data_IF_284759791773
#
_entry.id   IF_284759791773
#
_cell.length_a   1.000
_cell.length_b   1.000
_cell.length_c   1.000
_cell.angle_alpha   90.00
_cell.angle_beta   90.00
_cell.angle_gamma   90.00
#
_symmetry.space_group_name_H-M   'P 1'
#
loop_
_entity.id
_entity.type
_entity.pdbx_description
1 polymer ?
#
# COMPACT_ATOMS: atom_id res chain seq x y z
N UNK A 1 3.16 -12.43 -2.34
CA UNK A 1 1.33 -13.16 -2.30
C UNK A 1 0.57 -12.37 -3.44
N UNK A 2 0.04 -13.51 -4.13
CA UNK A 2 -0.62 -13.56 -5.37
C UNK A 2 -2.14 -13.61 -5.00
N UNK A 3 -2.93 -12.65 -5.06
CA UNK A 3 -4.33 -12.44 -4.63
C UNK A 3 -5.50 -13.35 -5.29
N UNK A 4 -4.60 -12.99 -6.60
CA UNK A 4 -6.23 -13.48 -7.88
C UNK A 4 -6.86 -12.90 -8.38
N UNK A 5 -7.99 -13.57 -8.22
CA UNK A 5 -9.23 -13.60 -8.64
C UNK A 5 -10.03 -12.82 -7.02
N UNK A 6 -9.24 -12.99 -5.85
CA UNK A 6 -9.91 -13.24 -4.52
C UNK A 6 -10.07 -11.59 -4.17
N UNK A 7 -11.10 -11.72 -3.48
CA UNK A 7 -11.35 -10.55 -2.39
C UNK A 7 -11.36 -10.39 -1.35
N UNK A 8 -10.15 -9.39 -0.75
CA UNK A 8 -9.67 -9.80 0.51
C UNK A 8 -9.70 -8.83 0.99
N UNK A 9 -10.34 -8.77 2.43
CA UNK A 9 -10.12 -7.49 3.49
C UNK A 9 -9.28 -7.71 4.39
N UNK A 10 -8.06 -7.27 5.20
CA UNK A 10 -7.40 -7.70 6.29
C UNK A 10 -7.40 -6.50 7.06
N UNK A 11 -7.51 -6.84 8.30
CA UNK A 11 -7.97 -5.74 9.33
C UNK A 11 -7.61 -6.07 10.99
N UNK A 12 -6.12 -5.27 10.92
CA UNK A 12 -5.37 -5.44 12.63
C UNK A 12 -5.71 -4.39 13.11
N UNK A 13 -5.53 -4.54 14.51
CA UNK A 13 -5.12 -3.48 15.45
C UNK A 13 -3.70 -3.17 15.59
N UNK A 14 -2.74 -4.36 15.32
CA UNK A 14 -1.42 -3.73 15.28
C UNK A 14 -0.87 -2.71 13.68
N UNK A 15 0.25 -3.85 13.69
CA UNK A 15 1.11 -3.40 12.37
C UNK A 15 0.99 -4.40 11.14
N UNK A 16 1.17 -3.95 10.07
CA UNK A 16 1.08 -4.54 9.09
C UNK A 16 2.78 -4.25 7.99
N UNK A 17 3.28 -5.32 7.90
CA UNK A 17 4.25 -5.53 6.98
C UNK A 17 4.70 -6.56 5.87
N UNK A 18 4.66 -5.51 4.60
CA UNK A 18 5.16 -6.13 3.39
C UNK A 18 6.22 -6.22 3.42
N UNK A 19 6.92 -7.89 3.18
CA UNK A 19 8.43 -8.00 2.56
C UNK A 19 8.08 -8.31 1.09
N UNK A 20 6.84 -8.36 0.89
CA UNK A 20 7.08 -9.17 -0.78
C UNK A 20 6.14 -8.56 -1.82
N UNK A 21 6.37 -8.51 -2.84
CA UNK A 21 5.10 -8.14 -4.32
C UNK A 21 3.66 -8.42 -3.22
N UNK A 22 2.73 -8.03 -3.88
CA UNK A 22 1.10 -8.58 -3.88
C UNK A 22 1.19 -8.04 -5.54
N UNK A 23 0.39 -9.15 -6.02
CA UNK A 23 -0.24 -9.51 -7.48
C UNK A 23 -2.08 -9.58 -7.16
N UNK A 24 -2.48 -8.65 -7.66
CA UNK A 24 -3.68 -8.51 -8.03
C UNK A 24 -4.26 -8.96 -9.12
N UNK A 25 -5.06 -9.63 -9.68
CA UNK A 25 -5.91 -10.29 -11.13
C UNK A 25 -7.18 -9.12 -11.15
N UNK A 26 -6.98 -7.81 -10.95
CA UNK A 26 -8.14 -6.69 -11.32
C UNK A 26 -9.22 -6.57 -12.29
N UNK A 27 -8.44 -7.49 -13.24
CA UNK A 27 -9.38 -7.95 -14.82
C UNK A 27 -10.30 -8.49 -14.64
N UNK A 28 -10.12 -9.53 -13.45
CA UNK A 28 -10.66 -11.08 -13.38
C UNK A 28 -11.90 -10.84 -11.97
N UNK A 29 -11.97 -9.78 -11.51
CA UNK A 29 -12.45 -9.19 -10.42
C UNK A 29 -11.41 -9.01 -8.82
N UNK A 30 -10.94 -9.36 -8.53
CA UNK A 30 -9.55 -9.58 -7.62
C UNK A 30 -9.42 -7.90 -7.17
N UNK A 31 -9.25 -8.02 -5.41
CA UNK A 31 -9.14 -7.10 -4.70
C UNK A 31 -8.43 -7.38 -3.10
N UNK A 32 -7.41 -6.75 -2.91
CA UNK A 32 -6.93 -6.58 -1.69
C UNK A 32 -7.58 -5.02 -0.89
N UNK A 33 -7.82 -4.91 0.62
CA UNK A 33 -7.96 -3.95 1.47
C UNK A 33 -7.57 -4.42 2.56
N UNK A 34 -6.36 -3.31 3.04
CA UNK A 34 -5.61 -3.56 4.26
C UNK A 34 -6.40 -2.25 5.09
N UNK A 35 -6.38 -2.71 6.41
CA UNK A 35 -6.69 -1.63 7.39
C UNK A 35 -6.07 -2.22 8.66
N UNK A 36 -5.17 -0.91 9.04
CA UNK A 36 -3.98 -1.61 10.09
C UNK A 36 -3.87 -0.36 10.95
N UNK A 37 -3.99 0.12 12.27
CA UNK A 37 -4.48 0.94 13.28
C UNK A 37 -2.80 1.27 13.49
N UNK A 38 -1.68 0.26 13.56
CA UNK A 38 -0.79 0.73 14.51
C UNK A 38 0.75 1.39 13.17
N UNK A 39 -0.04 1.44 11.83
CA UNK A 39 0.92 1.68 10.72
C UNK A 39 1.04 0.44 9.84
N UNK A 40 1.73 1.05 8.41
CA UNK A 40 1.75 -0.35 7.52
C UNK A 40 3.56 -0.01 7.31
N UNK A 41 4.23 -0.85 7.01
CA UNK A 41 5.56 -0.42 6.64
C UNK A 41 5.85 -1.86 5.93
N UNK A 42 6.43 -1.41 4.24
CA UNK A 42 7.02 -1.97 3.33
C UNK A 42 8.47 -2.05 3.63
N UNK A 43 8.86 -3.44 3.36
CA UNK A 43 10.41 -3.98 3.42
C UNK A 43 11.19 -2.85 2.81
N UNK A 44 12.42 -2.49 3.03
CA UNK A 44 13.45 -1.52 2.33
C UNK A 44 14.01 -2.29 1.12
N UNK A 45 13.97 -3.89 1.64
CA UNK A 45 14.52 -4.90 0.84
C UNK A 45 13.41 -5.06 -0.72
N UNK A 46 12.42 -4.60 -0.13
CA UNK A 46 11.35 -4.99 -1.49
C UNK A 46 11.45 -3.84 -2.52
N UNK A 47 11.77 -4.34 -4.17
CA UNK A 47 12.19 -3.94 -5.18
C UNK A 47 10.73 -4.26 -5.56
N UNK A 48 9.69 -3.56 -6.19
CA UNK A 48 8.17 -2.95 -6.98
C UNK A 48 8.44 -1.92 -8.17
N UNK A 49 9.26 -1.96 -9.03
CA UNK A 49 9.22 -1.18 -9.83
C UNK A 49 7.79 -1.26 -11.03
N UNK A 50 6.82 -1.62 -10.39
CA UNK A 50 5.59 -1.79 -11.34
C UNK A 50 5.84 -2.14 -13.26
N UNK A 51 6.47 -2.73 -13.16
CA UNK A 51 6.97 -3.30 -14.18
C UNK A 51 7.15 -4.62 -14.38
N UNK A 52 7.06 -5.28 -15.27
CA UNK A 52 6.78 -6.64 -15.36
C UNK A 52 5.67 -7.63 -13.89
N UNK A 53 6.15 -8.59 -13.82
CA UNK A 53 4.94 -9.15 -12.47
C UNK A 53 5.67 -8.40 -10.69
N UNK A 54 6.44 -7.54 -10.72
CA UNK A 54 6.91 -6.66 -9.71
C UNK A 54 6.32 -5.50 -9.29
N UNK A 55 5.19 -5.61 -8.79
CA UNK A 55 4.03 -4.56 -8.53
C UNK A 55 3.59 -4.98 -6.65
N UNK A 56 3.63 -3.87 -6.52
CA UNK A 56 3.03 -3.88 -5.11
C UNK A 56 1.22 -3.51 -5.85
N UNK A 57 0.59 -4.28 -5.27
CA UNK A 57 -1.11 -3.99 -5.86
C UNK A 57 -2.08 -3.76 -4.85
N UNK A 58 -2.84 -2.69 -4.39
CA UNK A 58 -4.23 -3.16 -3.35
C UNK A 58 -4.18 -1.46 -2.21
N UNK A 59 -5.28 -1.40 -2.08
CA UNK A 59 -5.92 -0.40 -1.05
C UNK A 59 -5.12 -0.45 0.62
N UNK A 60 -3.91 0.28 1.17
CA UNK A 60 -3.82 -0.12 2.07
C UNK A 60 -4.39 1.33 2.99
N UNK A 61 -5.04 1.21 3.95
CA UNK A 61 -5.43 2.18 5.19
C UNK A 61 -4.86 2.18 6.52
N UNK A 62 -4.66 3.18 7.10
CA UNK A 62 -3.98 3.12 8.11
C UNK A 62 -4.25 4.59 8.96
N UNK A 63 -4.45 4.78 10.68
CA UNK A 63 -4.33 5.94 11.47
C UNK A 63 -3.11 6.29 11.46
N UNK A 64 -1.67 5.52 11.64
CA UNK A 64 -0.80 5.80 11.28
C UNK A 64 -0.12 6.36 10.68
N UNK A 65 1.22 5.82 10.06
CA UNK A 65 2.11 6.03 9.38
C UNK A 65 2.16 5.01 8.39
N UNK A 66 2.67 5.50 6.96
CA UNK A 66 2.41 4.27 5.72
C UNK A 66 3.98 4.96 5.13
N UNK A 67 4.96 3.99 5.83
CA UNK A 67 6.71 3.88 5.49
C UNK A 67 7.05 2.92 4.39
N UNK A 68 7.80 3.77 3.27
CA UNK A 68 7.71 3.11 1.90
C UNK A 68 8.86 2.16 2.32
N UNK A 69 9.84 2.69 3.31
CA UNK A 69 10.85 1.67 3.72
C UNK A 69 11.36 1.50 5.11
N UNK A 70 11.24 0.52 6.03
CA UNK A 70 11.33 0.24 6.82
C UNK A 70 12.40 -1.11 6.74
N UNK A 71 13.33 -1.46 7.92
CA UNK A 71 13.76 -2.94 8.35
C UNK A 71 12.65 -3.99 8.49
N UNK A 72 12.94 -4.93 8.23
CA UNK A 72 11.67 -6.39 7.86
C UNK A 72 11.81 -6.56 9.44
N UNK A 73 11.58 -5.73 10.27
CA UNK A 73 11.01 -6.10 11.52
C UNK A 73 9.58 -5.38 11.41
N UNK A 74 9.00 -5.63 12.93
CA UNK A 74 7.78 -4.87 13.03
C UNK A 74 7.80 -3.75 14.18
N UNK A 75 9.18 -3.27 13.91
CA UNK A 75 9.30 -2.13 14.88
C UNK A 75 8.98 -0.86 14.08
N UNK A 76 8.73 -0.79 12.35
CA UNK A 76 8.42 -0.23 11.94
C UNK A 76 9.21 1.19 12.09
N UNK A 77 10.25 1.01 12.14
CA UNK A 77 11.47 1.78 12.10
C UNK A 77 12.50 2.00 10.46
N UNK A 78 12.24 3.11 10.11
CA UNK A 78 12.35 4.05 8.57
C UNK A 78 13.57 3.55 8.77
N UNK A 79 14.32 2.90 7.16
CA UNK A 79 14.92 2.53 6.87
C UNK A 79 15.27 3.43 5.56
N UNK A 80 16.55 3.65 4.44
CA UNK A 80 16.81 4.12 3.63
C UNK A 80 17.15 3.04 2.83
N UNK A 81 16.65 3.16 1.48
CA UNK A 81 16.87 2.29 0.36
C UNK A 81 17.06 2.78 -1.14
N UNK A 82 17.66 1.83 -1.39
CA UNK A 82 17.90 1.79 -3.04
C UNK A 82 17.07 1.71 -4.04
N UNK A 83 15.95 1.01 -3.65
CA UNK A 83 15.22 0.13 -4.47
C UNK A 83 13.77 1.39 -5.03
N UNK A 84 13.26 1.04 -6.04
CA UNK A 84 12.40 1.46 -6.82
C UNK A 84 10.82 1.00 -6.34
N UNK A 85 10.17 2.02 -5.78
CA UNK A 85 8.68 1.09 -5.39
C UNK A 85 7.66 2.15 -6.38
N UNK A 86 6.47 0.99 -6.78
CA UNK A 86 5.34 1.19 -7.38
C UNK A 86 4.37 0.66 -6.23
N UNK A 87 3.25 1.51 -6.15
CA UNK A 87 2.20 1.22 -5.47
C UNK A 87 0.68 1.73 -6.38
N UNK A 88 0.49 0.25 -6.97
CA UNK A 88 -0.58 0.36 -7.64
C UNK A 88 -1.79 0.22 -6.70
N UNK A 89 -2.69 1.05 -6.84
CA UNK A 89 -3.66 1.40 -5.80
C UNK A 89 -4.07 2.10 -5.04
N UNK A 90 -4.59 2.23 -3.78
CA UNK A 90 -4.95 3.75 -2.96
C UNK A 90 -4.27 3.31 -1.63
N UNK A 91 -2.99 4.76 -0.94
CA UNK A 91 -2.77 4.58 0.18
C UNK A 91 -3.73 5.48 0.93
N UNK A 92 -4.08 5.57 2.24
CA UNK A 92 -4.87 6.25 2.98
C UNK A 92 -3.88 6.25 4.34
N UNK A 93 -3.12 7.34 4.69
CA UNK A 93 -2.34 7.21 6.10
C UNK A 93 -2.68 8.68 6.71
N UNK A 94 -2.43 8.76 8.01
CA UNK A 94 -2.38 10.09 8.62
C UNK A 94 -0.81 10.38 7.99
N UNK A 95 -0.14 9.86 7.90
CA UNK A 95 1.44 10.08 7.83
C UNK A 95 1.93 9.64 6.29
N UNK A 96 2.60 9.79 5.39
CA UNK A 96 3.11 9.39 4.52
C UNK A 96 4.92 9.59 4.79
N UNK A 97 5.71 8.43 5.05
CA UNK A 97 6.86 8.33 5.04
C UNK A 97 7.21 7.95 4.00
N UNK A 98 8.03 8.45 3.19
CA UNK A 98 9.05 8.02 2.20
C UNK A 98 10.57 8.35 2.26
N UNK A 99 11.51 7.30 1.86
CA UNK A 99 12.30 6.98 2.70
C UNK A 99 13.07 5.80 1.70
N UNK A 100 13.40 6.42 -0.03
CA UNK A 100 13.86 5.27 -0.79
C UNK A 100 14.12 6.42 -1.75
N UNK A 101 15.85 6.65 -2.02
CA UNK A 101 16.26 7.27 -2.99
C UNK A 101 17.34 6.15 -4.01
N UNK A 102 17.47 7.52 -4.57
CA UNK A 102 18.24 6.44 -6.37
C UNK A 102 19.66 6.98 -5.87
N UNK A 103 20.57 5.98 -5.01
CA UNK A 103 21.52 6.11 -5.41
C UNK A 103 22.58 5.05 -6.15
N UNK A 104 21.60 4.46 -6.43
CA UNK A 104 22.49 3.10 -7.52
C UNK A 104 23.26 3.85 -8.58
N UNK A 105 24.03 5.26 -8.89
CA UNK A 105 24.66 5.20 -10.01
C UNK A 105 25.82 5.85 -9.04
N UNK A 106 26.29 5.99 -8.13
CA UNK A 106 27.45 6.21 -7.50
C UNK A 106 27.97 7.62 -7.79
N UNK A 107 27.52 8.28 -5.91
CA UNK A 107 27.94 9.45 -5.14
C UNK A 107 27.53 11.11 -5.77
N UNK A 108 26.28 11.01 -5.46
CA UNK A 108 25.66 12.51 -5.86
C UNK A 108 24.74 12.79 -4.83
N UNK A 109 24.35 13.70 -3.94
CA UNK A 109 23.02 14.13 -3.58
C UNK A 109 22.22 14.20 -4.22
N UNK A 110 21.53 12.82 -4.35
CA UNK A 110 20.48 12.78 -4.77
C UNK A 110 19.22 12.32 -3.77
N UNK A 111 18.81 13.37 -3.17
CA UNK A 111 18.05 12.68 -2.05
C UNK A 111 16.46 13.01 -2.49
N UNK A 112 15.41 12.31 -1.75
CA UNK A 112 14.47 11.82 -2.11
C UNK A 112 13.80 13.14 -2.92
N UNK A 113 13.62 14.32 -2.09
CA UNK A 113 13.28 15.76 -2.59
C UNK A 113 13.89 16.14 -4.14
N UNK A 114 14.79 15.63 -5.04
CA UNK A 114 14.67 15.81 -6.38
C UNK A 114 14.63 14.60 -7.15
N UNK A 115 14.76 13.39 -6.77
CA UNK A 115 14.49 11.96 -7.07
C UNK A 115 13.68 11.15 -6.47
N UNK A 116 12.52 11.28 -6.47
CA UNK A 116 12.11 10.43 -5.43
C UNK A 116 11.84 8.70 -6.55
N UNK A 117 11.81 7.47 -5.61
CA UNK A 117 11.68 6.30 -6.51
C UNK A 117 10.66 5.77 -5.80
N UNK A 118 9.74 6.39 -5.33
CA UNK A 118 8.47 6.02 -4.79
C UNK A 118 7.51 6.72 -5.71
N UNK A 119 6.39 5.38 -6.40
CA UNK A 119 5.33 5.96 -6.99
C UNK A 119 4.12 5.51 -6.89
N UNK A 120 3.23 6.38 -6.85
CA UNK A 120 1.99 5.81 -6.51
C UNK A 120 0.81 5.92 -7.68
N UNK A 121 -0.08 4.86 -8.16
CA UNK A 121 -0.72 5.00 -9.83
C UNK A 121 -1.82 4.52 -8.94
N UNK A 122 -2.64 5.31 -9.04
CA UNK A 122 -4.11 5.01 -8.79
C UNK A 122 -4.81 3.99 -9.68
N UNK A 123 -5.32 2.75 -9.35
CA UNK A 123 -6.01 1.80 -10.10
C UNK A 123 -7.29 1.98 -9.31
N UNK A 124 -8.35 2.33 -10.10
CA UNK A 124 -10.18 2.48 -9.90
C UNK A 124 -10.44 0.96 -10.10
N UNK A 125 -9.78 0.35 -10.35
CA UNK A 125 -10.34 -1.25 -11.04
C UNK A 125 -10.37 -2.14 -9.61
N UNK A 126 -9.25 -1.72 -8.41
CA UNK A 126 -9.29 -2.43 -7.33
C UNK A 126 -10.31 -1.77 -6.34
N UNK A 127 -10.74 -0.67 -6.65
CA UNK A 127 -11.55 0.10 -6.04
C UNK A 127 -13.20 -0.40 -6.46
N UNK A 128 -13.72 -0.65 -7.45
CA UNK A 128 -15.17 -1.35 -7.63
C UNK A 128 -14.91 -2.72 -7.93
N UNK A 129 -13.52 -3.44 -7.45
CA UNK A 129 -13.59 -4.74 -7.14
C UNK A 129 -13.57 -5.06 -5.42
N UNK A 130 -13.52 -3.91 -4.45
CA UNK A 130 -13.56 -4.05 -3.51
C UNK A 130 -14.71 -5.53 -2.34
N UNK A 131 -14.41 -6.46 -1.64
CA UNK A 131 -15.92 -6.80 -0.90
C UNK A 131 -16.99 -6.13 -0.93
N UNK A 132 -17.72 -6.46 -1.01
CA UNK A 132 -19.54 -5.67 -0.99
C UNK A 132 -19.61 -4.64 0.36
N UNK A 133 -18.98 -6.10 1.77
CA UNK A 133 -19.48 -5.84 2.44
C UNK A 133 -18.73 -4.21 3.31
N UNK A 134 -18.10 -4.02 2.69
CA UNK A 134 -17.12 -2.40 2.78
C UNK A 134 -18.23 -1.65 2.40
N UNK A 135 -18.59 -1.52 1.86
CA UNK A 135 -19.51 -0.56 0.77
C UNK A 135 -21.28 -1.05 1.82
N UNK A 136 -21.56 -1.43 2.55
CA UNK A 136 -22.85 -1.82 3.33
C UNK A 136 -22.95 -0.43 4.48
N UNK A 137 -24.12 0.34 4.01
CA UNK A 137 -23.93 1.57 4.93
C UNK A 137 -24.96 0.81 6.11
N UNK A 138 -24.03 1.49 7.62
CA UNK A 138 -24.96 0.68 8.55
C UNK A 138 -25.73 1.14 9.22
N UNK A 139 -25.89 2.53 8.46
CA UNK A 139 -27.32 3.30 8.29
C UNK A 139 -28.98 2.84 7.79
N UNK A 140 -29.58 2.35 8.15
CA UNK A 140 -31.22 2.46 8.14
C UNK A 140 -31.53 3.79 8.08
N UNK A 141 -31.94 3.96 6.73
CA UNK A 141 -32.77 5.20 6.46
C UNK A 141 -34.51 4.90 7.19
N UNK A 142 -34.33 6.09 7.66
CA UNK A 142 -35.80 6.17 8.40
C UNK A 142 -36.71 7.01 8.09
N UNK A 143 -38.10 7.20 7.42
CA UNK A 143 -38.68 8.40 6.98
C UNK A 143 -38.77 8.91 8.90
N UNK A 144 -39.11 9.85 9.13
CA UNK A 144 -39.59 10.30 10.30
C UNK A 144 -41.00 10.87 9.40
N UNK A 145 -42.11 10.49 9.59
CA UNK A 145 -42.85 11.25 9.46
C UNK A 145 -43.51 12.69 10.39
N UNK A 146 -43.56 13.47 9.55
CA UNK A 146 -43.76 15.02 10.25
C UNK A 146 -44.83 15.75 11.41
#
# INVERSE_FOLDING_TARGET
>A
WDVGTNKAVILTSGKYLIKGKIRIDTANGGSLVVIAQGGIGVSKNLPAPGTLNNRLQGIFITDGTFYTSIEEDFSLTSAESNKILVVDGTVIANQVELKRDFEALGGGDYENETTPTETFRYDPSLFMNIHPDLWKSAFTWEELAP
#
